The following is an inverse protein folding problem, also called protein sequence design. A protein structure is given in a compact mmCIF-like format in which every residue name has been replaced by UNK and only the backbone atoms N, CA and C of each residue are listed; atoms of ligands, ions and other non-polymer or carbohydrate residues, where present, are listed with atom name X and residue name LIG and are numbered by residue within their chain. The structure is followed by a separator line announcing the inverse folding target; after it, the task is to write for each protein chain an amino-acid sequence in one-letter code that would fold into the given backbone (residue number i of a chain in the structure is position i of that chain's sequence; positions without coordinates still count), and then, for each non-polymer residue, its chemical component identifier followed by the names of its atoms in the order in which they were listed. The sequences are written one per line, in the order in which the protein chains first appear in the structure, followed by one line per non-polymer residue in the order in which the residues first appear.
data_IF_390147242578
#
_entry.id   IF_390147242578
#
_cell.length_a   1.000
_cell.length_b   1.000
_cell.length_c   1.000
_cell.angle_alpha   90.00
_cell.angle_beta   90.00
_cell.angle_gamma   90.00
#
_symmetry.space_group_name_H-M   'P 1'
#
loop_
_entity.id
_entity.type
_entity.pdbx_description
1 polymer ?
#
# COMPACT_ATOMS: atom_id res chain seq x y z
N UNK A 1 -12.28 -5.88 20.51
CA UNK A 1 -12.99 -5.04 18.99
C UNK A 1 -14.15 -5.42 19.78
N UNK A 2 -15.39 -5.24 20.03
CA UNK A 2 -17.19 -4.96 19.89
C UNK A 2 -17.83 -5.20 18.96
N UNK A 3 -18.67 -5.79 18.69
CA UNK A 3 -20.09 -5.94 17.39
C UNK A 3 -20.07 -4.49 17.63
N UNK A 4 -20.49 -3.77 18.79
CA UNK A 4 -21.31 -2.53 19.37
C UNK A 4 -20.78 -1.38 19.29
N UNK A 5 -19.47 -1.14 18.75
CA UNK A 5 -18.48 -0.17 18.52
C UNK A 5 -19.16 0.22 16.65
N UNK A 6 -18.82 -1.15 16.04
CA UNK A 6 -19.21 -0.71 14.93
C UNK A 6 -20.02 -0.64 14.11
N UNK A 7 -21.09 -1.15 14.94
CA UNK A 7 -22.56 -1.39 15.07
C UNK A 7 -22.85 0.64 15.17
N UNK A 8 -22.42 0.99 16.41
CA UNK A 8 -22.61 2.66 16.47
C UNK A 8 -21.91 3.47 15.00
N UNK A 9 -21.11 2.97 14.91
CA UNK A 9 -20.32 3.96 13.55
C UNK A 9 -21.04 3.74 12.29
N UNK A 10 -21.13 2.58 11.95
CA UNK A 10 -22.44 2.51 10.68
C UNK A 10 -23.87 3.09 11.01
N UNK A 11 -23.98 3.75 12.58
CA UNK A 11 -25.32 4.36 12.68
C UNK A 11 -25.07 6.09 12.19
N UNK A 12 -23.99 5.92 13.02
CA UNK A 12 -23.34 7.40 12.73
C UNK A 12 -22.97 8.45 11.30
N UNK A 13 -22.85 6.88 10.29
CA UNK A 13 -22.17 7.69 9.40
C UNK A 13 -23.92 8.01 8.27
N UNK A 14 -24.93 7.83 8.77
CA UNK A 14 -26.59 7.93 8.39
C UNK A 14 -27.40 9.06 9.20
N UNK A 15 -26.52 9.65 10.45
CA UNK A 15 -26.91 10.67 11.07
C UNK A 15 -27.24 12.04 10.29
N UNK A 16 -28.30 12.67 10.55
CA UNK A 16 -28.42 14.40 9.89
C UNK A 16 -27.23 15.23 10.45
N UNK A 17 -26.41 14.83 11.42
CA UNK A 17 -25.39 15.74 12.14
C UNK A 17 -24.37 15.64 11.02
N UNK A 18 -23.71 16.72 10.82
CA UNK A 18 -22.20 16.04 9.75
C UNK A 18 -20.89 15.39 10.57
N UNK A 19 -21.02 16.20 12.28
CA UNK A 19 -19.84 15.42 13.48
C UNK A 19 -20.55 14.20 13.48
N UNK A 20 -21.23 14.29 13.34
CA UNK A 20 -21.60 12.27 13.79
C UNK A 20 -21.21 11.70 12.45
N UNK A 21 -21.56 12.04 11.52
CA UNK A 21 -20.54 11.51 9.69
C UNK A 21 -19.23 11.74 9.49
N UNK A 22 -18.98 12.56 10.42
CA UNK A 22 -17.22 12.47 10.27
C UNK A 22 -16.83 11.67 11.43
N UNK A 23 -17.38 11.69 12.59
CA UNK A 23 -16.88 10.25 13.33
C UNK A 23 -16.88 9.12 12.63
N UNK A 24 -17.55 8.62 12.08
CA UNK A 24 -18.22 7.62 11.31
C UNK A 24 -17.11 7.75 10.28
N UNK A 25 -16.91 8.35 9.29
CA UNK A 25 -15.88 8.41 8.41
C UNK A 25 -14.35 8.78 8.97
N UNK A 26 -14.28 8.72 10.40
CA UNK A 26 -12.53 9.04 10.63
C UNK A 26 -12.22 7.35 10.88
N UNK A 27 -12.81 6.89 11.93
CA UNK A 27 -13.29 5.66 12.71
C UNK A 27 -13.71 4.43 12.08
N UNK A 28 -14.31 3.97 11.01
CA UNK A 28 -14.95 3.05 9.88
C UNK A 28 -14.12 2.30 9.76
N UNK A 29 -12.92 2.63 9.31
CA UNK A 29 -11.64 1.57 8.15
C UNK A 29 -11.09 0.96 9.13
N UNK A 30 -10.85 1.71 10.61
CA UNK A 30 -9.67 1.11 11.31
C UNK A 30 -10.73 0.33 12.25
N UNK A 31 -11.87 -0.01 12.47
CA UNK A 31 -12.48 -0.28 13.48
C UNK A 31 -13.54 -1.87 12.60
N UNK A 32 -13.46 -1.51 11.45
CA UNK A 32 -13.58 -2.65 10.88
C UNK A 32 -12.45 -3.14 9.90
N UNK A 33 -12.94 -4.84 9.88
CA UNK A 33 -11.81 -5.37 9.00
C UNK A 33 -12.74 -5.51 7.64
N UNK A 34 -11.57 -5.41 6.66
CA UNK A 34 -12.06 -5.24 5.08
C UNK A 34 -13.14 -5.71 4.47
N UNK A 35 -13.56 -7.19 4.85
CA UNK A 35 -14.09 -7.69 4.40
C UNK A 35 -15.56 -7.45 4.89
N UNK A 36 -15.46 -6.81 5.65
CA UNK A 36 -16.79 -6.19 6.43
C UNK A 36 -17.96 -5.01 5.16
N UNK A 37 -18.83 -5.72 4.52
CA UNK A 37 -19.52 -4.97 3.44
C UNK A 37 -20.63 -3.66 3.92
N UNK A 38 -20.60 -3.62 4.94
CA UNK A 38 -21.63 -2.97 5.59
C UNK A 38 -20.47 -1.63 5.68
N UNK A 39 -19.55 -1.58 6.51
CA UNK A 39 -18.76 -0.63 6.93
C UNK A 39 -17.89 0.21 6.01
N UNK A 40 -17.81 -0.35 4.45
CA UNK A 40 -17.30 -0.34 3.39
C UNK A 40 -18.42 0.30 2.32
N UNK A 41 -19.68 -0.12 2.42
CA UNK A 41 -20.85 0.58 1.50
C UNK A 41 -21.04 2.19 2.70
N UNK A 42 -21.01 2.18 4.00
CA UNK A 42 -21.12 3.21 4.63
C UNK A 42 -19.84 4.58 4.13
N UNK A 43 -18.68 3.93 3.95
CA UNK A 43 -17.70 4.65 3.44
C UNK A 43 -18.05 4.84 1.76
N UNK A 44 -18.14 4.56 1.30
CA UNK A 44 -18.60 4.76 -0.15
C UNK A 44 -19.94 6.01 -0.32
N UNK A 45 -20.71 5.60 0.80
CA UNK A 45 -21.81 6.55 0.59
C UNK A 45 -20.87 8.28 1.32
N UNK A 46 -20.29 7.96 2.59
CA UNK A 46 -19.66 9.22 2.90
C UNK A 46 -18.61 9.82 1.81
N UNK A 47 -17.98 9.28 0.68
CA UNK A 47 -16.94 9.61 0.13
C UNK A 47 -17.99 10.75 -0.70
N UNK A 48 -19.13 10.68 -1.32
CA UNK A 48 -20.11 11.30 -1.45
C UNK A 48 -21.16 12.43 -0.47
N UNK A 49 -20.73 12.57 0.21
CA UNK A 49 -21.12 13.27 1.20
C UNK A 49 -21.15 14.83 0.96
N UNK A 50 -22.28 15.89 1.44
CA UNK A 50 -22.20 17.22 1.13
C UNK A 50 -21.05 18.11 1.96
N UNK A 51 -21.21 17.34 3.18
CA UNK A 51 -19.92 17.94 4.21
C UNK A 51 -18.53 18.04 3.72
N UNK A 52 -17.47 18.56 3.42
CA UNK A 52 -15.65 18.55 2.44
C UNK A 52 -15.51 17.23 3.76
N UNK A 53 -15.40 17.56 5.07
CA UNK A 53 -14.52 16.78 6.03
C UNK A 53 -14.89 15.76 5.99
N UNK A 54 -16.60 15.16 5.79
CA UNK A 54 -16.59 13.69 5.93
C UNK A 54 -16.15 13.38 4.28
N UNK A 55 -16.11 13.72 3.64
CA UNK A 55 -15.96 13.20 2.15
C UNK A 55 -14.16 13.21 2.02
N UNK A 56 -13.51 14.18 2.72
CA UNK A 56 -12.19 13.87 2.54
C UNK A 56 -11.69 12.88 3.45
N UNK A 57 -12.27 12.45 4.67
CA UNK A 57 -12.08 11.24 5.81
C UNK A 57 -12.51 10.17 5.16
N UNK A 58 -13.61 9.81 4.48
CA UNK A 58 -14.48 9.34 3.59
C UNK A 58 -13.37 8.33 2.00
N UNK A 59 -12.83 9.41 1.62
CA UNK A 59 -11.61 9.05 0.48
C UNK A 59 -10.32 8.54 0.61
N UNK A 60 -10.01 9.48 2.39
CA UNK A 60 -8.78 9.08 2.60
C UNK A 60 -8.60 7.66 3.07
N UNK A 61 -9.95 7.28 3.91
CA UNK A 61 -10.12 5.62 4.55
C UNK A 61 -10.09 4.72 2.88
N UNK A 62 -10.76 4.95 2.05
CA UNK A 62 -11.07 4.37 1.09
C UNK A 62 -9.41 4.08 0.33
N UNK A 63 -8.93 5.22 0.07
CA UNK A 63 -7.30 5.20 -0.53
C UNK A 63 -6.56 4.52 -0.31
N UNK A 64 -6.40 4.89 1.50
CA UNK A 64 -5.04 4.86 2.45
C UNK A 64 -5.41 2.99 3.36
N UNK A 65 -6.65 3.09 3.78
CA UNK A 65 -6.92 2.18 5.12
C UNK A 65 -7.47 0.60 4.47
N UNK A 66 -8.24 0.83 3.59
CA UNK A 66 -9.67 -0.15 3.20
C UNK A 66 -9.06 -0.67 1.66
N UNK A 67 -8.42 -1.72 2.08
CA UNK A 67 -7.58 -3.38 1.38
C UNK A 67 -8.94 -3.84 0.38
N UNK A 68 -10.24 -3.43 0.09
CA UNK A 68 -11.11 -3.86 -0.82
C UNK A 68 -10.62 -2.99 -2.23
N UNK A 69 -10.80 -4.09 -2.78
CA UNK A 69 -10.93 -3.48 -4.34
C UNK A 69 -12.32 -4.46 -5.25
N UNK A 70 -12.99 -3.77 -5.82
CA UNK A 70 -13.88 -3.89 -6.35
C UNK A 70 -14.63 -2.37 -7.66
N UNK A 71 -15.63 -2.75 -8.79
CA UNK A 71 -16.21 -1.90 -9.43
C UNK A 71 -16.56 -0.84 -8.29
N UNK A 72 -16.95 -1.03 -7.33
CA UNK A 72 -17.61 0.03 -6.84
C UNK A 72 -16.82 0.94 -5.65
N UNK A 73 -15.65 0.81 -5.45
CA UNK A 73 -14.75 1.13 -4.58
C UNK A 73 -14.05 1.82 -6.30
N UNK A 74 -13.85 1.19 -7.27
CA UNK A 74 -13.19 2.20 -8.23
C UNK A 74 -13.61 3.01 -8.89
N UNK A 75 -15.45 3.26 -8.70
CA UNK A 75 -16.41 4.03 -9.02
C UNK A 75 -16.50 5.01 -8.49
N UNK A 76 -16.57 4.97 -7.18
CA UNK A 76 -16.54 6.30 -5.93
C UNK A 76 -15.52 6.70 -6.19
N UNK A 77 -13.75 6.08 -6.04
CA UNK A 77 -13.06 7.23 -6.45
C UNK A 77 -13.09 8.30 -7.77
N UNK A 78 -12.92 7.52 -8.65
CA UNK A 78 -13.19 7.94 -9.79
C UNK A 78 -14.49 9.52 -9.39
N UNK A 79 -15.67 8.97 -9.57
CA UNK A 79 -16.37 9.86 -8.97
C UNK A 79 -15.78 11.24 -8.00
N UNK A 80 -14.57 10.97 -7.52
CA UNK A 80 -13.70 12.12 -6.67
C UNK A 80 -12.53 13.01 -7.21
N UNK A 81 -11.80 12.12 -8.66
CA UNK A 81 -11.20 12.73 -9.17
C UNK A 81 -11.28 14.18 -9.67
N UNK A 82 -12.64 14.65 -9.98
CA UNK A 82 -12.32 16.09 -9.89
C UNK A 82 -13.48 16.79 -9.16
N UNK A 83 -13.23 16.28 -7.90
CA UNK A 83 -14.15 17.07 -6.35
C UNK A 83 -13.68 18.38 -6.53
N UNK A 84 -14.32 19.25 -5.78
CA UNK A 84 -14.21 20.75 -5.77
C UNK A 84 -12.71 20.99 -4.88
N UNK A 85 -12.46 19.53 -3.77
CA UNK A 85 -11.27 19.92 -2.91
C UNK A 85 -10.28 19.46 -3.13
N UNK A 86 -9.31 19.93 -2.98
CA UNK A 86 -7.72 19.27 -3.88
C UNK A 86 -7.76 18.35 -2.80
N UNK A 87 -7.62 18.31 -1.45
CA UNK A 87 -7.22 16.93 -0.75
C UNK A 87 -8.40 15.65 -1.42
N UNK A 88 -9.45 15.59 -1.18
CA UNK A 88 -9.85 15.27 -1.99
C UNK A 88 -9.60 14.07 -3.09
N UNK A 89 -9.52 15.12 -4.20
CA UNK A 89 -9.09 14.79 -5.64
C UNK A 89 -7.63 13.96 -5.92
N UNK A 90 -7.10 14.25 -4.41
CA UNK A 90 -5.42 13.72 -4.06
C UNK A 90 -5.37 12.69 -4.04
N UNK A 91 -6.73 12.12 -3.14
CA UNK A 91 -6.68 10.55 -2.21
C UNK A 91 -7.64 9.97 -3.43
N UNK A 92 -8.30 10.12 -4.07
CA UNK A 92 -9.09 9.64 -5.22
C UNK A 92 -8.28 9.05 -6.49
N UNK A 93 -6.93 10.10 -6.34
CA UNK A 93 -5.50 9.77 -7.98
C UNK A 93 -5.28 8.82 -6.75
N UNK A 94 -4.52 8.50 -5.40
CA UNK A 94 -4.08 7.74 -4.88
C UNK A 94 -4.44 6.28 -4.31
N UNK A 95 -5.91 6.62 -4.30
CA UNK A 95 -6.88 5.08 -4.18
C UNK A 95 -7.04 4.48 -5.65
N UNK A 96 -6.99 4.99 -6.24
CA UNK A 96 -7.16 4.32 -8.02
C UNK A 96 -5.54 3.82 -8.16
N UNK A 97 -4.57 5.00 -8.03
CA UNK A 97 -2.97 4.03 -8.35
C UNK A 97 -2.87 3.00 -7.34
N UNK A 98 -3.39 2.98 -5.91
CA UNK A 98 -3.01 1.68 -4.66
C UNK A 98 -3.46 0.64 -5.57
N UNK A 99 -4.81 0.90 -6.40
CA UNK A 99 -6.02 -0.60 -7.09
C UNK A 99 -5.26 -0.63 -8.15
N UNK A 100 -3.96 -0.45 -8.42
CA UNK A 100 -3.42 -0.44 -9.79
C UNK A 100 -4.51 -0.12 -11.44
N UNK A 101 -5.22 1.10 -10.59
CA UNK A 101 -6.41 1.66 -12.12
C UNK A 101 -5.12 2.23 -13.19
N UNK A 102 -4.73 1.67 -14.13
CA UNK A 102 -3.95 2.28 -14.97
C UNK A 102 -4.69 3.79 -15.74
N UNK A 103 -6.07 3.64 -15.88
CA UNK A 103 -6.72 4.61 -16.35
C UNK A 103 -6.51 6.00 -16.10
N UNK A 104 -5.58 6.13 -14.35
CA UNK A 104 -5.32 7.45 -13.53
C UNK A 104 -4.15 7.86 -13.76
N UNK A 105 -2.86 7.01 -14.96
CA UNK A 105 -2.06 7.68 -14.96
C UNK A 105 -2.19 8.98 -16.08
N UNK A 106 -2.76 9.40 -16.41
CA UNK A 106 -3.13 10.79 -17.05
C UNK A 106 -3.01 11.87 -16.15
N UNK A 107 -3.85 11.81 -15.06
CA UNK A 107 -4.02 12.41 -13.64
C UNK A 107 -3.07 12.37 -13.03
N UNK A 108 -2.63 11.35 -12.97
CA UNK A 108 -1.48 11.02 -12.37
C UNK A 108 0.12 12.30 -13.13
N UNK A 109 0.44 11.81 -14.21
CA UNK A 109 1.07 12.89 -15.19
C UNK A 109 0.37 14.60 -14.88
N UNK A 110 -0.28 14.92 -14.92
CA UNK A 110 -0.76 16.44 -15.16
C UNK A 110 -0.68 17.03 -13.64
N UNK A 111 -1.13 16.02 -12.52
CA UNK A 111 0.05 16.61 -11.12
C UNK A 111 1.16 16.39 -10.70
N UNK A 112 1.69 15.81 -11.44
CA UNK A 112 3.36 15.66 -11.34
C UNK A 112 3.81 17.16 -12.51
N UNK A 113 3.02 16.81 -13.59
CA UNK A 113 3.09 18.84 -14.28
C UNK A 113 2.83 19.74 -13.41
N UNK A 114 1.83 19.79 -12.61
CA UNK A 114 1.63 20.77 -12.07
C UNK A 114 3.03 21.93 -11.18
N UNK A 115 3.94 20.81 -10.77
CA UNK A 115 5.22 20.94 -10.13
C UNK A 115 5.22 21.24 -8.46
N UNK A 116 3.52 21.15 -7.86
CA UNK A 116 3.01 20.93 -6.40
C UNK A 116 2.59 19.06 -6.42
N UNK A 117 3.65 19.02 -6.14
CA UNK A 117 2.85 17.62 -5.61
C UNK A 117 2.90 16.76 -4.37
N UNK A 118 1.55 16.54 -4.06
CA UNK A 118 1.77 15.69 -2.78
C UNK A 118 2.00 14.68 -2.05
N UNK A 119 2.50 14.32 -0.89
CA UNK A 119 3.59 13.33 -0.39
C UNK A 119 3.47 12.20 -0.94
N UNK A 120 1.95 11.97 -0.72
CA UNK A 120 1.67 10.24 -1.22
C UNK A 120 1.24 10.46 -2.50
N UNK A 121 1.72 11.28 -3.55
CA UNK A 121 1.58 11.04 -4.92
C UNK A 121 2.66 10.34 -5.43
N UNK A 122 3.87 10.33 -4.95
CA UNK A 122 5.04 9.68 -5.05
C UNK A 122 4.86 8.00 -5.16
N UNK A 123 4.78 7.63 -3.83
CA UNK A 123 3.85 6.67 -3.17
C UNK A 123 2.68 5.85 -4.51
N UNK A 124 2.10 6.61 -4.86
CA UNK A 124 1.15 6.20 -5.73
C UNK A 124 1.81 6.02 -7.44
N UNK A 125 2.21 7.00 -7.67
CA UNK A 125 3.35 6.61 -8.81
C UNK A 125 3.67 5.62 -9.13
N UNK A 126 4.72 5.13 -8.30
CA UNK A 126 5.15 3.59 -8.08
C UNK A 126 4.19 2.66 -8.14
N UNK A 127 2.99 2.69 -7.61
CA UNK A 127 2.00 1.55 -7.64
C UNK A 127 1.18 1.79 -9.17
N UNK A 128 1.21 3.08 -10.27
CA UNK A 128 0.64 2.97 -11.78
C UNK A 128 1.99 2.14 -12.05
N UNK A 129 3.45 2.12 -12.12
CA UNK A 129 4.47 1.90 -12.71
C UNK A 129 4.74 2.74 -14.36
N UNK A 130 4.20 3.71 -14.25
CA UNK A 130 4.39 3.94 -15.92
C UNK A 130 5.23 4.50 -16.46
N UNK A 131 6.69 4.35 -17.36
CA UNK A 131 7.77 4.93 -17.40
C UNK A 131 7.58 6.31 -17.63
N UNK A 132 6.57 7.19 -17.99
CA UNK A 132 6.44 8.28 -18.26
C UNK A 132 6.29 9.13 -17.03
N UNK A 133 6.14 8.83 -15.99
CA UNK A 133 6.47 9.49 -15.11
C UNK A 133 7.89 9.53 -14.27
N UNK A 134 8.80 8.64 -14.72
CA UNK A 134 10.00 8.42 -14.49
C UNK A 134 11.00 10.24 -14.38
N UNK A 135 10.91 10.65 -15.81
CA UNK A 135 11.39 11.75 -15.82
C UNK A 135 11.10 13.22 -14.54
N UNK A 136 9.74 12.70 -14.59
CA UNK A 136 9.32 13.96 -13.33
C UNK A 136 9.59 13.89 -11.94
N UNK A 137 9.79 12.54 -11.60
CA UNK A 137 9.88 12.27 -10.41
C UNK A 137 11.60 12.47 -10.04
N UNK A 138 12.22 12.50 -11.01
CA UNK A 138 13.88 12.94 -11.13
C UNK A 138 13.71 14.72 -10.78
N UNK A 139 13.25 15.17 -10.85
CA UNK A 139 13.17 16.77 -10.58
C UNK A 139 12.81 17.16 -9.10
N UNK A 140 12.78 15.81 -8.45
CA UNK A 140 12.18 16.26 -6.80
C UNK A 140 13.41 15.79 -6.28
N UNK A 141 13.57 16.64 -4.56
CA UNK A 141 14.76 15.92 -3.53
C UNK A 141 14.12 14.95 -3.03
N UNK A 142 14.75 13.83 -2.62
CA UNK A 142 13.91 12.84 -1.88
C UNK A 142 14.89 12.42 -0.47
N UNK A 143 14.72 13.17 0.11
CA UNK A 143 14.88 13.51 1.84
C UNK A 143 14.38 12.33 2.08
N UNK A 144 13.02 11.97 2.35
CA UNK A 144 12.80 10.31 3.09
C UNK A 144 12.75 9.07 2.13
N UNK A 145 13.56 9.42 0.96
CA UNK A 145 13.51 7.68 0.23
C UNK A 145 12.26 7.14 -0.47
N UNK A 146 11.03 8.32 -0.65
CA UNK A 146 10.18 8.03 -1.26
C UNK A 146 10.11 8.07 -2.70
N UNK A 147 10.81 8.92 -3.18
CA UNK A 147 11.00 9.26 -4.57
C UNK A 147 11.63 8.14 -5.40
N UNK A 148 12.82 7.90 -4.67
CA UNK A 148 13.74 6.56 -4.92
C UNK A 148 12.84 5.37 -5.09
N UNK A 149 11.48 4.97 -4.77
CA UNK A 149 10.60 4.10 -4.74
C UNK A 149 9.90 3.67 -5.62
N UNK A 150 9.37 5.04 -5.55
CA UNK A 150 8.22 5.50 -6.99
C UNK A 150 9.33 5.12 -8.27
N UNK A 151 10.26 5.99 -8.09
CA UNK A 151 11.39 5.99 -9.39
C UNK A 151 12.02 4.72 -10.11
N UNK A 152 12.11 3.24 -8.95
CA UNK A 152 12.83 2.05 -8.98
C UNK A 152 11.34 1.33 -9.91
N UNK A 153 10.20 1.64 -9.31
CA UNK A 153 8.74 1.26 -9.82
C UNK A 153 8.51 1.88 -11.22
N UNK A 154 8.84 3.08 -11.43
CA UNK A 154 8.74 3.52 -12.83
C UNK A 154 9.71 3.33 -13.54
N UNK A 155 10.82 3.60 -13.94
CA UNK A 155 12.13 3.11 -14.32
C UNK A 155 12.09 1.68 -14.91
N UNK A 156 11.91 1.30 -16.06
CA UNK A 156 12.13 -0.38 -16.81
C UNK A 156 13.61 -1.12 -15.54
N UNK A 157 14.19 -0.24 -16.52
CA UNK A 157 15.59 -0.88 -15.82
C UNK A 157 16.16 -0.76 -14.14
N UNK A 158 15.78 0.13 -13.33
CA UNK A 158 15.92 0.07 -12.13
C UNK A 158 14.74 -0.97 -11.26
N UNK A 159 13.68 -1.10 -12.16
CA UNK A 159 13.08 -2.37 -11.83
C UNK A 159 13.63 -3.67 -12.00
N UNK A 160 14.22 -3.86 -13.21
CA UNK A 160 15.11 -5.07 -13.57
C UNK A 160 15.42 -5.32 -12.87
N UNK A 161 16.82 -4.16 -12.56
CA UNK A 161 18.04 -4.44 -11.46
C UNK A 161 17.60 -4.95 -10.37
N UNK A 162 16.47 -4.24 -9.64
CA UNK A 162 15.57 -4.77 -8.21
C UNK A 162 15.28 -6.08 -8.43
N UNK A 163 14.36 -6.37 -9.24
CA UNK A 163 14.16 -7.83 -9.64
C UNK A 163 14.97 -8.94 -9.54
N UNK A 164 16.03 -8.66 -10.47
CA UNK A 164 17.63 -9.32 -10.22
C UNK A 164 17.58 -10.08 -8.71
N UNK A 165 17.79 -8.71 -7.78
CA UNK A 165 18.58 -9.48 -6.89
C UNK A 165 17.67 -9.72 -5.69
N UNK A 166 16.37 -9.67 -6.07
CA UNK A 166 15.29 -10.03 -5.10
C UNK A 166 15.32 -11.32 -5.35
N UNK A 167 14.86 -11.72 -6.92
CA UNK A 167 15.53 -13.48 -6.85
C UNK A 167 16.48 -14.09 -6.93
N UNK A 168 17.60 -13.29 -6.81
CA UNK A 168 19.00 -13.83 -6.23
C UNK A 168 18.95 -14.18 -4.58
N UNK A 169 18.53 -13.29 -3.67
CA UNK A 169 18.27 -13.58 -2.24
C UNK A 169 17.62 -15.16 -2.56
N UNK A 170 16.34 -15.04 -3.02
CA UNK A 170 15.69 -16.36 -3.27
C UNK A 170 16.27 -17.78 -3.79
N UNK A 171 17.00 -17.30 -4.87
CA UNK A 171 17.43 -18.46 -5.12
C UNK A 171 18.33 -19.17 -3.87
N UNK A 172 19.37 -18.49 -3.41
CA UNK A 172 20.04 -18.21 -1.87
C UNK A 172 19.75 -19.06 -1.24
N UNK A 173 18.36 -18.38 -0.59
CA UNK A 173 17.61 -19.08 0.35
C UNK A 173 16.99 -20.43 0.29
N UNK A 174 16.74 -20.43 -0.78
CA UNK A 174 16.41 -22.30 -1.40
C UNK A 174 17.43 -23.22 -1.85
N UNK A 175 18.61 -22.77 -1.61
CA UNK A 175 20.25 -23.48 -1.55
C UNK A 175 20.17 -23.66 -0.41
N UNK A 176 20.35 -22.77 0.65
CA UNK A 176 20.90 -22.54 2.02
C UNK A 176 20.20 -23.13 3.32
N UNK A 177 18.68 -22.85 2.75
CA UNK A 177 18.07 -23.08 3.84
C UNK A 177 16.29 -23.14 3.50
N UNK A 178 16.38 -24.27 2.58
CA UNK A 178 15.24 -25.06 2.13
C UNK A 178 14.67 -25.53 2.91
N UNK A 179 14.95 -26.11 4.23
CA UNK A 179 14.33 -26.17 5.33
C UNK A 179 12.69 -25.55 5.79
N UNK A 180 13.07 -23.92 5.27
CA UNK A 180 12.56 -23.03 5.90
C UNK A 180 11.40 -22.79 4.69
N UNK A 181 10.96 -23.24 3.72
CA UNK A 181 10.13 -23.40 2.87
C UNK A 181 9.90 -21.78 2.60
N UNK A 182 10.79 -20.93 1.93
CA UNK A 182 10.76 -19.44 1.71
C UNK A 182 10.05 -19.61 0.17
N UNK A 183 9.49 -18.22 0.53
CA UNK A 183 7.53 -18.27 -0.38
C UNK A 183 8.10 -16.40 -0.55
N UNK A 184 8.28 -16.11 -1.87
CA UNK A 184 8.02 -14.82 -2.13
C UNK A 184 6.69 -14.39 -2.70
N UNK A 185 6.04 -13.21 -2.13
CA UNK A 185 5.08 -12.97 -2.46
C UNK A 185 4.85 -10.91 -2.95
N UNK A 186 3.91 -10.75 -3.68
CA UNK A 186 3.66 -9.34 -3.19
C UNK A 186 1.84 -9.01 -3.37
N UNK A 187 1.83 -8.27 -2.38
CA UNK A 187 0.83 -7.40 -1.90
C UNK A 187 0.27 -6.48 -3.20
N UNK A 188 -1.06 -6.51 -3.26
CA UNK A 188 -1.66 -5.68 -4.38
C UNK A 188 -1.30 -4.14 -3.65
N UNK A 189 -1.37 -3.68 -2.01
CA UNK A 189 -1.88 -2.59 -1.80
C UNK A 189 -0.26 -1.57 -1.13
N UNK A 190 0.58 -2.55 -1.75
CA UNK A 190 1.84 -2.43 -1.05
C UNK A 190 2.88 -2.35 -2.77
N UNK A 191 4.28 -1.94 -2.11
CA UNK A 191 5.37 -2.07 -3.13
C UNK A 191 6.21 -2.56 -2.35
N UNK A 192 6.00 -3.69 -1.62
CA UNK A 192 7.11 -4.85 -0.83
C UNK A 192 6.97 -5.40 -1.49
N UNK A 193 8.13 -6.38 -1.64
CA UNK A 193 8.12 -7.66 -2.29
C UNK A 193 8.60 -8.47 -1.05
N UNK A 194 7.63 -9.49 -0.36
CA UNK A 194 7.35 -9.95 1.05
C UNK A 194 8.33 -11.72 0.74
N UNK A 195 8.97 -12.28 1.77
CA UNK A 195 9.61 -13.47 1.99
C UNK A 195 8.86 -13.89 3.34
N UNK A 196 7.90 -14.77 3.13
CA UNK A 196 7.27 -15.49 3.91
C UNK A 196 7.84 -17.52 4.45
N UNK A 197 7.82 -17.77 5.52
CA UNK A 197 8.56 -18.87 5.71
C UNK A 197 7.26 -19.53 6.48
N UNK A 198 7.58 -21.34 6.37
CA UNK A 198 6.35 -22.25 6.52
C UNK A 198 6.64 -22.94 8.00
N UNK A 199 7.60 -22.47 8.60
CA UNK A 199 8.39 -23.30 9.80
C UNK A 199 7.96 -23.00 11.18
N UNK A 200 7.09 -22.64 11.59
CA UNK A 200 6.84 -22.28 13.11
C UNK A 200 5.68 -21.03 12.91
N UNK A 201 4.52 -21.29 13.23
CA UNK A 201 3.67 -20.29 14.01
C UNK A 201 4.03 -19.73 14.90
N UNK A 202 4.02 -18.19 14.62
CA UNK A 202 3.40 -17.09 13.91
C UNK A 202 4.60 -17.24 12.66
N UNK A 203 3.48 -17.20 11.47
CA UNK A 203 4.60 -17.27 10.02
C UNK A 203 5.70 -15.73 10.18
N UNK A 204 6.72 -15.67 9.53
CA UNK A 204 7.69 -14.92 9.73
C UNK A 204 7.40 -14.37 8.25
N UNK A 205 7.05 -13.22 8.20
CA UNK A 205 7.32 -12.08 6.75
C UNK A 205 7.90 -11.34 6.81
N UNK A 206 8.92 -11.05 5.62
CA UNK A 206 10.18 -9.64 6.38
C UNK A 206 10.08 -9.31 4.42
N UNK A 207 10.04 -8.25 4.29
CA UNK A 207 10.31 -6.98 3.08
C UNK A 207 11.72 -7.48 2.75
N UNK A 208 11.93 -8.09 1.58
CA UNK A 208 13.47 -8.06 1.15
C UNK A 208 14.06 -7.17 0.83
N UNK A 209 13.24 -6.27 0.18
CA UNK A 209 14.42 -5.11 -0.56
C UNK A 209 14.61 -4.27 0.39
N UNK A 210 13.43 -3.69 1.89
CA UNK A 210 14.49 -3.19 2.88
C UNK A 210 15.72 -3.95 3.20
N UNK A 211 15.61 -5.73 3.97
CA UNK A 211 17.27 -6.00 3.79
C UNK A 211 17.72 -6.02 3.06
N UNK A 212 17.84 -5.98 1.51
CA UNK A 212 18.94 -5.53 0.43
C UNK A 212 19.05 -4.30 0.85
N UNK A 213 18.65 -3.00 1.26
CA UNK A 213 19.45 -1.84 1.42
C UNK A 213 20.17 -1.88 2.82
N UNK A 214 19.31 -2.24 3.91
CA UNK A 214 19.97 -3.02 5.00
C UNK A 214 21.81 -2.90 4.78
N UNK A 215 22.18 -3.78 3.89
CA UNK A 215 23.13 -4.73 3.45
C UNK A 215 23.81 -3.96 2.45
N UNK A 216 23.61 -3.19 2.15
CA UNK A 216 23.81 -2.31 0.28
C UNK A 216 23.85 -3.17 -0.29
N UNK A 217 22.60 -3.52 -0.71
CA UNK A 217 22.16 -4.49 -1.75
C UNK A 217 22.88 -5.56 -2.11
N UNK A 218 23.67 -5.98 -1.57
CA UNK A 218 24.19 -7.55 -1.67
C UNK A 218 23.29 -8.48 -1.52
N UNK A 219 23.09 -9.56 -2.11
CA UNK A 219 22.09 -10.52 -2.25
C UNK A 219 22.93 -11.60 -1.09
N UNK A 220 23.81 -11.60 -1.25
CA UNK A 220 24.55 -12.92 -0.62
C UNK A 220 24.62 -12.52 1.26
N UNK A 221 24.79 -11.09 1.23
CA UNK A 221 24.31 -10.62 2.87
C UNK A 221 23.24 -10.57 3.20
N UNK A 222 22.09 -10.31 2.23
CA UNK A 222 20.93 -10.28 2.49
C UNK A 222 20.57 -11.83 3.22
N UNK A 223 20.77 -12.73 2.05
CA UNK A 223 20.08 -13.76 2.03
C UNK A 223 20.74 -14.39 3.81
N UNK A 224 21.88 -14.16 4.03
CA UNK A 224 22.84 -14.53 5.13
C UNK A 224 22.02 -13.92 6.88
N UNK A 225 21.69 -12.79 6.55
CA UNK A 225 21.10 -12.28 7.51
C UNK A 225 19.48 -13.00 7.62
N UNK A 226 18.84 -13.15 6.59
CA UNK A 226 17.66 -14.10 6.47
C UNK A 226 17.59 -14.97 7.59
N UNK A 227 18.58 -15.78 7.12
CA UNK A 227 18.93 -17.12 7.67
C UNK A 227 19.07 -17.17 9.05
N UNK A 228 20.24 -15.85 9.23
CA UNK A 228 20.55 -15.85 11.07
C UNK A 228 19.52 -15.43 11.72
N UNK A 229 18.31 -14.26 11.02
CA UNK A 229 17.06 -13.99 12.07
C UNK A 229 16.29 -15.17 11.55
N UNK A 230 15.72 -16.39 11.04
CA UNK A 230 15.17 -17.39 10.93
C UNK A 230 15.82 -18.40 11.92
N UNK A 231 17.01 -19.01 12.01
CA UNK A 231 17.75 -19.75 13.18
C UNK A 231 17.54 -19.43 14.34
N UNK A 232 18.17 -17.68 14.65
CA UNK A 232 17.62 -16.74 15.91
C UNK A 232 16.12 -17.48 16.51
N UNK A 233 15.46 -17.46 15.43
CA UNK A 233 14.05 -17.27 16.05
C UNK A 233 13.57 -18.65 15.97
N UNK A 234 14.34 -20.19 16.34
CA UNK A 234 14.30 -21.69 15.90
C UNK A 234 14.67 -21.79 16.80
N UNK A 235 14.42 -22.24 17.68
CA UNK A 235 14.81 -23.29 19.00
C UNK A 235 15.33 -24.86 18.10
N UNK A 236 16.46 -24.66 18.01
CA UNK A 236 17.58 -26.07 16.97
C UNK A 236 18.00 -26.92 18.42
N UNK A 237 18.05 -28.33 18.51
CA UNK A 237 17.65 -29.21 17.56
C UNK A 237 16.22 -30.05 17.45
N UNK A 238 15.96 -30.29 16.36
CA UNK A 238 15.22 -32.01 15.87
C UNK A 238 16.46 -32.65 16.22
N UNK A 239 15.59 -34.08 17.43
CA UNK A 239 16.22 -34.91 17.47
C UNK A 239 15.85 -36.08 16.51
N UNK A 240 16.84 -36.81 15.77
CA UNK A 240 16.22 -37.65 15.03
C UNK A 240 15.54 -39.15 14.99
#
# INVERSE_FOLDING_TARGET
MTDATLAALIAAARDPDPGERLWAAEHLATEMDDENPAGVAELLALSADPDVRVRDWATFSLSHLVHRDGPEVRAALWARVDDRDEAVRSYALHGLARRRDRRAWPLMLAAFESGVVKEHLFEAAGFLREPALAPHLREFDDEKGRIAAALTECDPALRAARDALVLRVADLLLARAAEFEPTLYCERFTLDILLETNVYRPHHVTDVVAVLRSVGDDPDRAAAKIIDDLRARTPYPRRV
#
